data_IF_467225820106
#
_entry.id   IF_467225820106
#
_cell.length_a   1.000
_cell.length_b   1.000
_cell.length_c   1.000
_cell.angle_alpha   90.00
_cell.angle_beta   90.00
_cell.angle_gamma   90.00
#
_symmetry.space_group_name_H-M   'P 1'
#
loop_
_entity.id
_entity.type
_entity.pdbx_description
1 polymer ?
#
# COMPACT_ATOMS: atom_id res chain seq x y z
N UNK A 1 12.93 8.28 23.71
CA UNK A 1 12.53 7.84 22.14
C UNK A 1 12.33 9.44 22.03
N UNK A 2 12.80 9.95 20.92
CA UNK A 2 12.83 11.75 20.56
C UNK A 2 10.86 11.99 19.93
N UNK A 3 10.18 12.44 20.32
CA UNK A 3 8.86 12.35 20.25
C UNK A 3 8.81 12.77 18.47
N UNK A 4 9.15 12.31 17.56
CA UNK A 4 9.08 12.25 16.46
C UNK A 4 7.97 11.63 15.88
N UNK A 5 7.04 12.25 14.84
CA UNK A 5 6.00 11.77 14.33
C UNK A 5 6.40 10.16 13.52
N UNK A 6 5.43 8.93 13.31
CA UNK A 6 5.71 8.11 12.42
C UNK A 6 5.00 8.35 11.41
N UNK A 7 5.85 8.36 9.98
CA UNK A 7 4.93 8.11 8.97
C UNK A 7 5.26 6.87 8.46
N UNK A 8 4.57 6.34 8.04
CA UNK A 8 4.60 4.42 7.71
C UNK A 8 4.75 4.17 6.13
N UNK A 9 5.32 3.53 5.00
CA UNK A 9 5.25 3.92 3.96
C UNK A 9 5.56 2.47 3.69
N UNK A 10 4.12 1.83 2.45
CA UNK A 10 4.55 0.49 2.26
C UNK A 10 4.75 0.51 1.04
N UNK A 11 5.29 -0.46 0.23
CA UNK A 11 5.11 -0.81 -1.30
C UNK A 11 4.92 -2.52 -1.27
N UNK A 12 4.38 -2.90 -2.81
CA UNK A 12 4.67 -4.20 -2.93
C UNK A 12 6.06 -4.93 -3.13
N UNK A 13 5.34 -6.08 -3.01
CA UNK A 13 6.84 -7.17 -3.43
C UNK A 13 6.74 -7.64 -4.96
N UNK A 14 7.30 -8.41 -5.14
CA UNK A 14 7.28 -8.95 -6.47
C UNK A 14 5.80 -9.84 -6.93
N UNK A 15 5.20 -8.98 -7.97
CA UNK A 15 3.77 -9.62 -8.90
C UNK A 15 3.92 -10.04 -9.87
N UNK A 16 3.81 -11.04 -10.72
CA UNK A 16 3.51 -11.43 -12.40
C UNK A 16 4.90 -10.87 -12.80
N UNK A 17 4.80 -10.00 -13.87
CA UNK A 17 5.73 -9.61 -14.76
C UNK A 17 6.60 -8.21 -13.84
N UNK A 18 6.37 -8.08 -12.64
CA UNK A 18 7.50 -6.69 -11.69
C UNK A 18 8.03 -7.93 -10.87
N UNK A 19 9.22 -8.32 -11.57
CA UNK A 19 10.67 -9.21 -10.80
C UNK A 19 11.00 -8.18 -9.50
N UNK A 20 10.68 -6.53 -9.69
CA UNK A 20 10.99 -5.50 -9.02
C UNK A 20 10.07 -4.93 -8.55
N UNK A 21 9.34 -4.65 -7.99
CA UNK A 21 7.68 -3.90 -8.04
C UNK A 21 8.37 -2.49 -8.00
N UNK A 22 8.09 -1.75 -8.70
CA UNK A 22 8.09 -0.35 -8.91
C UNK A 22 7.51 0.58 -7.33
N UNK A 23 6.17 0.04 -7.03
CA UNK A 23 5.93 0.48 -5.83
C UNK A 23 7.23 0.60 -4.04
N UNK A 24 7.65 -0.38 -4.71
CA UNK A 24 8.78 -0.64 -3.44
C UNK A 24 9.75 0.02 -3.84
N UNK A 25 10.28 0.21 -4.95
CA UNK A 25 12.04 0.93 -5.08
C UNK A 25 11.04 2.14 -4.64
N UNK A 26 10.08 3.24 -5.06
CA UNK A 26 10.04 4.38 -4.46
C UNK A 26 9.72 4.39 -2.86
N UNK A 27 9.31 3.16 -2.36
CA UNK A 27 9.00 3.70 -1.06
C UNK A 27 10.33 3.67 -0.06
N UNK A 28 11.94 3.12 -0.53
CA UNK A 28 12.89 2.34 -0.47
C UNK A 28 14.00 4.22 -0.51
N UNK A 29 13.11 4.67 -2.22
CA UNK A 29 14.06 6.06 -2.09
C UNK A 29 13.45 7.14 -1.00
N UNK A 30 11.51 7.12 -0.60
CA UNK A 30 11.15 8.16 0.03
C UNK A 30 12.23 7.97 1.72
N UNK A 31 12.15 6.54 1.77
CA UNK A 31 13.37 5.80 3.13
C UNK A 31 14.95 7.10 3.02
N UNK A 32 15.21 7.30 1.99
CA UNK A 32 16.48 7.47 1.30
C UNK A 32 16.59 9.23 1.55
N UNK A 33 15.29 10.16 0.73
CA UNK A 33 15.13 11.52 0.92
C UNK A 33 14.83 11.80 2.16
N UNK A 34 14.09 11.37 3.30
CA UNK A 34 13.49 11.60 4.70
C UNK A 34 12.43 12.26 4.25
N UNK A 35 12.04 12.89 5.76
CA UNK A 35 10.86 14.31 5.58
C UNK A 35 11.55 15.09 6.66
N UNK A 36 12.80 15.64 6.59
CA UNK A 36 13.03 16.43 7.88
C UNK A 36 13.07 15.70 9.26
N UNK A 37 13.97 16.57 10.14
CA UNK A 37 13.95 16.11 11.62
C UNK A 37 12.64 15.82 12.39
N UNK A 38 11.28 16.19 12.16
CA UNK A 38 10.43 15.60 13.10
C UNK A 38 9.20 14.50 12.54
N UNK A 39 10.09 14.28 11.38
CA UNK A 39 9.00 12.63 10.68
C UNK A 39 9.98 11.76 10.28
N UNK A 40 9.29 10.89 10.78
CA UNK A 40 10.32 9.25 10.99
C UNK A 40 9.41 8.44 10.03
N UNK A 41 9.93 8.37 9.14
CA UNK A 41 9.76 7.49 8.00
C UNK A 41 9.95 6.29 7.99
N UNK A 42 9.02 4.82 8.43
CA UNK A 42 9.32 3.84 8.52
C UNK A 42 9.04 3.12 7.04
N UNK A 43 9.60 1.86 6.84
CA UNK A 43 8.99 1.47 5.20
C UNK A 43 8.72 -0.02 5.19
N UNK A 44 7.74 -0.82 4.94
CA UNK A 44 7.92 -1.98 4.87
C UNK A 44 7.24 -2.44 3.39
N UNK A 45 8.18 -3.60 2.84
CA UNK A 45 7.36 -4.08 1.67
C UNK A 45 6.02 -5.40 2.33
N UNK A 46 5.10 -5.49 1.50
CA UNK A 46 3.89 -5.71 1.33
C UNK A 46 4.08 -6.92 0.57
N UNK A 47 3.95 -8.39 0.72
CA UNK A 47 3.67 -9.61 -0.10
C UNK A 47 2.61 -9.49 -0.62
N UNK A 48 2.25 -9.48 -2.07
CA UNK A 48 0.84 -9.51 -3.13
C UNK A 48 0.32 -10.90 -2.17
N UNK A 49 -0.48 -11.15 -1.07
CA UNK A 49 -0.75 -12.10 -0.41
C UNK A 49 -2.23 -11.36 0.32
N UNK A 50 -2.98 -12.10 0.89
CA UNK A 50 -4.37 -11.13 1.01
C UNK A 50 -3.94 -11.41 2.73
N UNK A 51 -3.70 -12.98 3.07
CA UNK A 51 -3.16 -12.73 4.39
C UNK A 51 -2.23 -12.24 5.05
N UNK A 52 -0.87 -12.47 4.49
CA UNK A 52 0.21 -11.51 4.83
C UNK A 52 -0.40 -10.24 5.01
N UNK A 53 -0.95 -9.30 4.02
CA UNK A 53 -1.35 -8.23 4.12
C UNK A 53 -2.14 -7.34 5.24
N UNK A 54 -3.46 -8.66 5.56
CA UNK A 54 -3.77 -8.08 7.15
C UNK A 54 -2.89 -8.33 8.05
N UNK A 55 -2.18 -9.18 8.47
CA UNK A 55 -0.98 -9.33 9.17
C UNK A 55 -0.25 -8.53 9.36
N UNK A 56 0.47 -7.87 8.53
CA UNK A 56 1.35 -6.94 8.18
C UNK A 56 0.58 -5.09 8.60
N UNK A 57 -0.30 -5.04 7.98
CA UNK A 57 -1.32 -4.00 8.07
C UNK A 57 -1.50 -3.80 9.81
N UNK A 58 -2.37 -4.82 10.35
CA UNK A 58 -2.69 -4.99 11.68
C UNK A 58 -1.12 -4.45 12.47
N UNK A 59 -0.36 -5.59 12.61
CA UNK A 59 1.15 -4.84 13.31
C UNK A 59 1.65 -3.62 13.06
N UNK A 60 1.64 -2.86 11.88
CA UNK A 60 1.68 -1.56 11.64
C UNK A 60 0.99 -0.62 12.96
N UNK A 61 0.00 -0.85 12.67
CA UNK A 61 -1.55 -0.19 13.26
C UNK A 61 -1.22 -0.27 14.80
N UNK A 62 -0.77 -1.35 15.30
CA UNK A 62 -0.84 -1.78 16.59
C UNK A 62 0.70 -2.08 17.55
N UNK A 63 1.79 -1.48 16.80
CA UNK A 63 3.19 -1.43 16.89
C UNK A 63 3.01 -0.18 16.72
N UNK A 64 3.26 0.28 15.87
CA UNK A 64 4.16 1.61 15.57
C UNK A 64 2.86 2.96 15.75
N UNK A 65 1.87 2.84 15.85
CA UNK A 65 0.84 3.72 16.29
C UNK A 65 1.13 5.10 15.12
N UNK A 66 1.21 5.18 13.81
CA UNK A 66 1.51 5.78 12.86
C UNK A 66 0.52 6.95 12.88
N UNK A 67 1.12 8.28 12.65
CA UNK A 67 0.48 9.35 12.36
C UNK A 67 -0.64 9.20 10.90
N UNK A 68 0.29 8.85 9.96
CA UNK A 68 -0.07 8.62 8.63
C UNK A 68 0.19 7.02 8.15
N UNK A 69 -0.64 6.33 7.26
CA UNK A 69 0.02 5.30 7.03
C UNK A 69 -0.02 5.54 4.86
N UNK A 70 1.16 5.61 4.11
CA UNK A 70 0.93 5.93 2.74
C UNK A 70 1.59 4.61 2.03
N UNK A 71 0.28 3.75 1.13
CA UNK A 71 0.45 2.77 0.33
C UNK A 71 0.74 3.28 -0.97
N UNK A 72 1.94 2.52 -1.64
CA UNK A 72 2.04 2.55 -3.20
C UNK A 72 1.85 1.27 -3.33
N UNK A 73 0.92 1.41 -4.70
CA UNK A 73 0.39 0.23 -5.61
C UNK A 73 1.09 0.83 -7.00
N UNK A 74 0.77 -0.20 -7.94
CA UNK A 74 1.47 0.48 -9.56
C UNK A 74 0.09 0.16 -10.26
N UNK A 75 0.02 1.45 -10.80
CA UNK A 75 -1.04 1.80 -12.17
C UNK A 75 -0.28 0.36 -13.08
N UNK A 76 -1.08 -0.02 -13.45
CA UNK A 76 -0.82 -1.11 -14.67
C UNK A 76 -1.28 -0.36 -16.03
N UNK A 77 -0.08 0.00 -17.00
CA UNK A 77 -0.56 0.78 -17.83
C UNK A 77 -0.27 1.86 -18.36
N UNK A 78 -0.25 2.83 -17.18
CA UNK A 78 -0.35 4.17 -17.11
C UNK A 78 0.85 4.90 -17.13
N UNK A 79 0.62 6.11 -17.69
CA UNK A 79 1.98 6.82 -17.29
C UNK A 79 1.80 8.28 -16.00
N UNK A 80 0.71 7.58 -15.45
CA UNK A 80 0.81 9.02 -14.44
C UNK A 80 0.11 8.48 -13.05
N UNK A 81 0.68 9.12 -11.86
CA UNK A 81 0.39 9.44 -10.81
C UNK A 81 -0.90 9.38 -10.26
N UNK A 82 -1.61 8.17 -9.77
CA UNK A 82 -3.30 8.63 -8.57
C UNK A 82 -3.22 8.70 -7.05
N UNK A 83 -4.07 9.66 -6.94
CA UNK A 83 -4.37 9.72 -5.35
C UNK A 83 -5.78 9.53 -5.25
N UNK A 84 -5.92 8.09 -4.30
CA UNK A 84 -7.16 7.43 -4.10
C UNK A 84 -7.89 7.68 -2.85
N UNK A 85 -9.09 8.28 -3.13
CA UNK A 85 -9.80 9.07 -2.28
C UNK A 85 -10.28 7.91 -1.37
N UNK A 86 -11.33 6.61 -1.93
CA UNK A 86 -11.91 5.67 -1.06
C UNK A 86 -11.30 4.49 -1.40
N UNK A 87 -11.30 3.61 -0.39
CA UNK A 87 -11.16 2.69 -0.21
C UNK A 87 -12.19 1.15 -0.79
N UNK A 88 -12.50 0.37 -0.53
CA UNK A 88 -13.74 -0.47 -0.73
C UNK A 88 -13.72 -1.41 -0.48
N UNK A 89 -15.06 -2.46 0.83
CA UNK A 89 -14.96 -3.26 1.52
C UNK A 89 -15.25 -4.45 0.74
N UNK A 90 -15.44 -4.64 -0.53
CA UNK A 90 -16.00 -5.79 -1.67
C UNK A 90 -15.74 -6.25 -3.08
N UNK A 91 -15.68 -6.86 -3.07
CA UNK A 91 -15.44 -7.87 -4.68
C UNK A 91 -14.24 -8.02 -5.14
N UNK A 92 -13.46 -8.31 -4.08
CA UNK A 92 -12.13 -9.12 -4.12
C UNK A 92 -12.27 -10.67 -4.74
N UNK A 93 -12.01 -10.50 -5.66
CA UNK A 93 -12.09 -12.29 -6.59
C UNK A 93 -11.00 -12.44 -6.96
N UNK A 94 -9.86 -11.79 -7.39
CA UNK A 94 -8.83 -12.26 -7.67
C UNK A 94 -7.48 -12.84 -7.12
N UNK A 95 -7.36 -14.09 -7.53
CA UNK A 95 -6.66 -14.38 -6.74
C UNK A 95 -4.77 -13.93 -6.53
N UNK A 96 -4.71 -14.15 -5.19
CA UNK A 96 -3.55 -13.67 -4.75
C UNK A 96 -2.08 -14.18 -5.29
N UNK A 97 -0.88 -14.40 -5.61
CA UNK A 97 0.17 -15.28 -5.42
C UNK A 97 0.47 -16.42 -5.04
N UNK A 98 -0.27 -16.66 -4.04
CA UNK A 98 -0.29 -18.31 -3.31
C UNK A 98 -1.46 -18.64 -4.10
N UNK A 99 -2.39 -18.38 -4.63
CA UNK A 99 -3.23 -18.51 -5.21
C UNK A 99 -5.08 -18.78 -4.39
N UNK A 100 -4.88 -17.48 -3.50
CA UNK A 100 -6.24 -17.30 -2.56
C UNK A 100 -6.61 -16.24 -2.83
N UNK A 101 -7.73 -15.89 -2.14
CA UNK A 101 -9.07 -15.07 -2.08
C UNK A 101 -9.53 -15.16 -1.54
N UNK A 102 -10.07 -13.69 -0.83
CA UNK A 102 -10.97 -13.98 0.17
C UNK A 102 -11.96 -14.61 0.56
N UNK A 103 -12.71 -15.43 1.33
CA UNK A 103 -13.58 -16.22 0.92
C UNK A 103 -15.00 -15.70 0.74
N UNK A 104 -15.52 -14.45 1.68
CA UNK A 104 -16.61 -13.71 1.70
C UNK A 104 -16.15 -12.68 0.34
N UNK A 105 -15.07 -12.68 0.09
CA UNK A 105 -14.99 -11.93 -0.98
C UNK A 105 -15.16 -9.49 -0.49
N UNK A 106 -14.67 -10.06 0.91
CA UNK A 106 -14.37 -9.13 1.69
C UNK A 106 -13.17 -8.63 2.26
N UNK A 107 -12.81 -7.16 2.77
CA UNK A 107 -12.00 -6.93 3.16
C UNK A 107 -11.55 -7.09 4.81
N UNK A 108 -13.25 -6.52 5.18
CA UNK A 108 -13.58 -6.97 6.44
C UNK A 108 -14.62 -7.23 7.11
N UNK A 109 -15.80 -8.25 7.54
CA UNK A 109 -16.62 -9.11 7.33
C UNK A 109 -17.59 -8.11 8.36
N UNK A 110 -18.25 -7.46 7.89
CA UNK A 110 -19.25 -6.19 8.56
C UNK A 110 -18.82 -4.88 8.43
N UNK A 111 -17.13 -4.79 8.13
CA UNK A 111 -17.30 -3.36 7.76
C UNK A 111 -18.02 -2.46 6.95
N UNK A 112 -17.80 -1.09 7.14
CA UNK A 112 -18.25 -0.30 6.30
C UNK A 112 -18.15 -0.50 4.16
N UNK A 113 -18.97 -0.13 3.18
CA UNK A 113 -18.96 -0.73 2.47
C UNK A 113 -17.78 0.18 1.62
N UNK A 114 -17.35 1.54 1.91
CA UNK A 114 -16.61 2.35 1.38
C UNK A 114 -16.09 3.01 2.65
N UNK A 115 -14.31 3.50 2.67
CA UNK A 115 -14.15 4.60 3.44
C UNK A 115 -13.04 5.11 2.47
N UNK A 116 -13.51 6.64 2.96
CA UNK A 116 -12.78 7.48 2.26
C UNK A 116 -11.41 8.30 3.40
N UNK A 117 -10.15 8.22 2.98
CA UNK A 117 -9.35 9.30 4.06
C UNK A 117 -10.02 10.32 4.42
N UNK A 118 -8.99 10.92 5.64
CA UNK A 118 -9.26 12.21 6.35
C UNK A 118 -8.84 13.25 5.39
N UNK A 119 -8.04 12.60 4.21
CA UNK A 119 -7.03 13.15 3.46
C UNK A 119 -7.79 13.86 2.61
N UNK A 120 -8.12 15.29 1.77
CA UNK A 120 -8.85 15.34 -0.05
C UNK A 120 -7.98 15.41 -0.36
N UNK A 121 -7.98 14.21 -1.06
CA UNK A 121 -6.96 13.89 -2.35
C UNK A 121 -7.43 14.60 -3.76
N UNK A 122 -8.76 15.62 -3.60
CA UNK A 122 -8.99 16.19 -4.74
C UNK A 122 -8.57 17.57 -4.02
N UNK A 123 -8.10 18.27 -2.76
CA UNK A 123 -7.40 19.24 -2.76
C UNK A 123 -5.92 18.96 -3.12
N UNK A 124 -5.56 18.09 -2.79
CA UNK A 124 -4.17 17.24 -2.86
C UNK A 124 -3.64 17.72 -4.63
N UNK A 125 -4.37 17.03 -5.18
CA UNK A 125 -4.66 17.06 -6.61
C UNK A 125 -4.84 18.48 -7.52
N UNK A 126 -5.70 19.38 -6.42
CA UNK A 126 -5.86 20.89 -7.45
C UNK A 126 -4.53 21.34 -7.29
N UNK A 127 -3.59 21.33 -6.35
CA UNK A 127 -2.54 21.74 -5.57
C UNK A 127 -1.46 22.06 -7.09
N UNK A 128 -1.47 20.62 -7.00
CA UNK A 128 -0.34 19.94 -7.82
C UNK A 128 -0.59 20.33 -9.62
N UNK A 129 -1.62 20.42 -9.45
CA UNK A 129 -2.13 20.70 -11.12
C UNK A 129 -1.71 22.57 -11.01
N UNK A 130 -2.23 23.20 -10.36
CA UNK A 130 -1.75 24.87 -10.50
C UNK A 130 -0.57 24.92 -10.14
N UNK A 131 0.38 24.28 -9.47
CA UNK A 131 1.83 23.91 -9.58
C UNK A 131 2.44 23.49 -11.59
N UNK A 132 1.73 22.92 -12.37
CA UNK A 132 1.75 22.83 -13.14
C UNK A 132 2.40 21.39 -13.26
N UNK A 133 2.09 20.18 -12.07
CA UNK A 133 2.07 18.97 -12.08
C UNK A 133 1.14 18.05 -11.89
N UNK A 134 0.39 17.11 -12.93
CA UNK A 134 -0.36 16.22 -13.34
C UNK A 134 -0.39 15.36 -12.49
N UNK A 135 -1.25 15.08 -11.44
CA UNK A 135 -1.70 14.22 -10.51
C UNK A 135 -3.01 13.74 -10.65
N UNK A 136 -3.87 12.53 -10.92
CA UNK A 136 -4.95 12.01 -11.01
C UNK A 136 -5.79 12.15 -9.61
N UNK A 137 -6.65 12.86 -9.17
CA UNK A 137 -7.74 12.47 -8.36
C UNK A 137 -8.58 10.89 -8.52
N UNK A 138 -8.63 10.20 -8.02
CA UNK A 138 -9.72 8.86 -7.98
C UNK A 138 -10.72 8.62 -7.18
N UNK A 139 -11.32 7.90 -7.35
CA UNK A 139 -12.68 7.25 -6.03
C UNK A 139 -12.56 5.35 -6.05
N UNK A 140 -11.49 4.95 -7.35
CA UNK A 140 -11.80 3.46 -7.67
C UNK A 140 -10.34 3.04 -7.39
N UNK A 141 -9.66 2.61 -6.50
CA UNK A 141 -8.38 1.64 -6.81
C UNK A 141 -8.52 0.09 -7.49
N UNK A 142 -9.91 0.12 -7.81
CA UNK A 142 -9.81 -1.52 -7.99
C UNK A 142 -9.95 -2.65 -7.16
N UNK A 143 -10.17 -3.84 -7.49
CA UNK A 143 -10.03 -4.66 -6.30
C UNK A 143 -9.32 -5.77 -6.14
N UNK A 144 -8.30 -5.29 -5.48
CA UNK A 144 -6.51 -6.61 -5.87
C UNK A 144 -6.58 -5.62 -3.87
N UNK A 145 -5.18 -6.21 -4.07
CA UNK A 145 -4.26 -6.03 -2.87
C UNK A 145 -4.29 -4.21 -2.67
N UNK A 146 -3.86 -3.75 -3.61
CA UNK A 146 -3.71 -2.15 -2.99
C UNK A 146 -4.69 -1.64 -2.51
N UNK A 147 -5.98 -1.85 -3.02
CA UNK A 147 -7.13 -1.34 -2.52
C UNK A 147 -7.40 -2.12 -1.53
N UNK A 148 -6.88 -3.47 -0.91
CA UNK A 148 -7.32 -3.98 -0.06
C UNK A 148 -7.00 -3.73 1.12
N UNK A 149 -5.39 -3.46 0.97
CA UNK A 149 -4.23 -2.88 1.94
C UNK A 149 -4.65 -1.41 2.80
N UNK A 150 -4.74 -0.81 1.47
CA UNK A 150 -5.83 0.58 1.59
C UNK A 150 -6.85 0.80 3.08
N UNK A 151 -7.89 -0.15 2.04
CA UNK A 151 -9.13 -0.27 3.26
C UNK A 151 -8.85 -0.96 4.39
N UNK A 152 -8.21 -2.03 4.33
CA UNK A 152 -7.80 -2.48 5.58
C UNK A 152 -7.09 -1.51 6.85
N UNK A 153 -5.98 -0.26 6.03
CA UNK A 153 -5.42 0.78 6.58
C UNK A 153 -6.59 1.41 7.07
N UNK A 154 -7.12 2.34 6.17
CA UNK A 154 -8.29 3.03 6.64
C UNK A 154 -9.01 2.50 8.01
N UNK A 155 -9.41 1.34 8.24
CA UNK A 155 -10.23 0.97 9.24
C UNK A 155 -9.51 0.85 10.56
N UNK A 156 -8.61 0.41 10.30
CA UNK A 156 -7.40 0.43 11.72
C UNK A 156 -7.42 1.52 12.06
N UNK A 157 -7.28 2.73 11.17
CA UNK A 157 -6.23 3.29 11.48
C UNK A 157 -6.96 5.18 11.42
N UNK A 158 -8.03 4.69 11.58
CA UNK A 158 -9.18 5.73 11.87
C UNK A 158 -8.59 6.62 11.16
N UNK A 159 -8.95 6.17 9.45
CA UNK A 159 -8.96 6.53 8.23
C UNK A 159 -7.85 7.37 7.71
N UNK A 160 -6.62 7.21 8.39
CA UNK A 160 -5.54 8.11 8.79
C UNK A 160 -4.45 7.41 7.40
N UNK A 161 -5.47 6.91 6.72
CA UNK A 161 -3.96 6.04 5.06
C UNK A 161 -4.33 7.29 3.98
N UNK A 162 -3.67 6.57 3.14
CA UNK A 162 -3.42 7.55 1.79
C UNK A 162 -3.27 6.19 0.62
N UNK A 163 -3.60 6.06 -0.46
CA UNK A 163 -3.07 4.94 -1.42
C UNK A 163 -2.79 5.65 -2.47
N UNK A 164 -1.72 5.96 -2.98
CA UNK A 164 -1.04 6.30 -4.27
C UNK A 164 -0.77 5.56 -5.18
N UNK A 165 -1.11 5.27 -6.13
CA UNK A 165 -0.83 4.41 -7.36
C UNK A 165 0.29 5.21 -8.33
N UNK A 166 1.45 4.50 -8.57
CA UNK A 166 2.67 5.40 -9.36
C UNK A 166 2.65 4.65 -10.65
N UNK A 167 3.26 5.09 -11.81
CA UNK A 167 3.05 4.89 -12.80
C UNK A 167 3.84 3.99 -13.32
N UNK A 168 3.25 2.68 -14.60
CA UNK A 168 4.09 1.72 -15.03
C UNK A 168 4.93 1.85 -16.07
N UNK A 169 4.85 3.30 -16.83
CA UNK A 169 5.61 3.31 -18.00
C UNK A 169 5.64 4.99 -18.22
N UNK A 170 6.73 5.50 -18.91
CA UNK A 170 6.73 6.65 -19.15
C UNK A 170 7.80 7.36 -18.05
N UNK A 171 7.65 9.26 -18.48
CA UNK A 171 9.00 9.11 -17.94
C UNK A 171 8.80 9.35 -16.77
N UNK A 172 7.97 9.41 -15.88
CA UNK A 172 7.48 9.42 -14.15
C UNK A 172 8.15 8.21 -13.38
N UNK A 173 8.55 6.91 -14.76
CA UNK A 173 8.89 6.05 -13.91
C UNK A 173 10.11 5.74 -13.37
N UNK A 174 11.20 7.04 -13.91
CA UNK A 174 12.39 7.52 -12.82
C UNK A 174 12.24 7.90 -11.54
N UNK A 175 12.99 7.21 -10.96
CA UNK A 175 13.21 7.28 -9.40
C UNK A 175 13.60 8.86 -8.63
N UNK A 176 14.41 9.80 -9.65
CA UNK A 176 14.91 10.88 -9.47
C UNK A 176 13.73 12.24 -10.08
N UNK A 177 11.97 11.43 -10.70
CA UNK A 177 10.90 12.28 -10.99
C UNK A 177 10.28 11.98 -9.66
N UNK A 178 10.18 10.59 -9.34
CA UNK A 178 9.28 9.87 -8.71
C UNK A 178 8.82 9.62 -7.52
N UNK A 179 10.75 10.29 -7.25
CA UNK A 179 10.55 10.13 -5.76
C UNK A 179 10.42 11.90 -4.86
N UNK A 180 10.73 12.92 -5.18
CA UNK A 180 10.68 13.94 -4.86
C UNK A 180 9.07 14.23 -5.44
N UNK A 181 8.34 14.18 -6.13
CA UNK A 181 6.97 14.05 -6.51
C UNK A 181 6.44 14.14 -4.77
N UNK A 182 6.68 12.48 -5.16
CA UNK A 182 5.69 11.80 -3.54
C UNK A 182 6.37 12.30 -2.61
N UNK A 183 7.53 12.77 -2.56
CA UNK A 183 7.88 13.15 -1.11
C UNK A 183 6.92 14.35 -1.18
N UNK A 184 6.61 15.52 -2.25
CA UNK A 184 5.95 16.50 -2.22
C UNK A 184 4.77 16.41 -1.72
N UNK A 185 3.77 15.23 -2.29
CA UNK A 185 2.83 14.82 -2.45
C UNK A 185 2.14 14.47 -1.07
N UNK A 186 3.29 13.68 -0.19
CA UNK A 186 2.83 12.97 1.13
C UNK A 186 2.80 14.44 2.39
N UNK A 187 4.38 15.44 1.98
CA UNK A 187 3.91 16.86 3.21
C UNK A 187 2.67 17.38 2.88
N UNK A 188 1.93 17.43 1.58
CA UNK A 188 1.01 18.36 1.65
C UNK A 188 -0.32 17.45 2.02
N UNK A 189 -0.37 16.19 1.82
CA UNK A 189 -1.25 15.47 3.18
C UNK A 189 -0.85 15.66 4.29
N UNK A 190 0.25 15.77 4.91
CA UNK A 190 0.69 15.32 6.08
C UNK A 190 0.18 17.02 6.69
N UNK A 191 0.15 17.92 5.91
CA UNK A 191 -0.26 19.47 6.41
C UNK A 191 -1.82 19.31 6.52
N UNK A 192 -2.18 18.39 5.88
CA UNK A 192 -3.98 18.65 5.98
C UNK A 192 -4.21 17.80 6.93
N UNK A 193 -3.26 17.09 7.84
CA UNK A 193 -3.56 16.35 9.46
C UNK A 193 -3.18 17.05 10.43
N UNK A 194 -2.94 18.58 10.10
CA UNK A 194 -2.06 19.08 11.11
C UNK A 194 -3.06 20.33 11.64
N UNK A 195 -3.72 21.12 10.33
CA UNK A 195 -5.06 21.68 10.16
C UNK A 195 -6.22 21.38 9.32
N UNK A 196 -7.12 20.51 10.45
CA UNK A 196 -8.16 20.33 9.47
C UNK A 196 -9.37 21.41 9.35
N UNK A 197 -8.65 22.88 9.72
CA UNK A 197 -10.20 23.64 9.79
C UNK A 197 -9.73 24.93 8.48
N UNK A 198 -9.00 24.31 7.90
CA UNK A 198 -7.86 25.30 6.46
C UNK A 198 -9.25 25.14 5.83
N UNK A 199 -9.97 25.92 5.30
CA UNK A 199 -11.27 25.55 4.41
C UNK A 199 -10.53 25.25 2.73
N UNK A 200 -10.67 24.32 2.59
CA UNK A 200 -10.14 24.16 0.90
C UNK A 200 -11.39 24.52 0.58
N UNK A 201 -11.74 25.52 -0.17
CA UNK A 201 -12.47 26.25 -0.81
C UNK A 201 -13.59 24.72 -1.27
N UNK A 202 -14.90 24.98 -0.70
CA UNK A 202 -16.13 24.52 -1.20
C UNK A 202 -16.41 22.97 -1.83
N UNK A 203 -16.79 21.60 -1.41
CA UNK A 203 -17.56 21.50 -2.30
C UNK A 203 -18.78 22.05 -2.84
N UNK A 204 -18.19 22.55 -4.00
CA UNK A 204 -19.54 22.37 -5.17
C UNK A 204 -20.21 21.58 -5.23
N UNK A 205 -21.30 21.60 -4.71
CA UNK A 205 -22.34 20.44 -5.73
C UNK A 205 -22.22 20.65 -7.52
N UNK A 206 -21.60 19.58 -7.90
CA UNK A 206 -21.61 19.40 -9.54
C UNK A 206 -22.70 19.13 -9.76
N UNK A 207 -23.43 19.32 -10.29
CA UNK A 207 -24.66 18.72 -11.20
C UNK A 207 -24.20 16.58 -12.04
N UNK A 208 -24.40 16.12 -11.20
CA UNK A 208 -24.50 15.11 -11.50
C UNK A 208 -25.10 14.62 -12.93
N UNK A 209 -25.25 15.41 -13.97
CA UNK A 209 -25.74 15.34 -15.02
C UNK A 209 -24.47 15.61 -16.56
N UNK A 210 -23.11 15.57 -15.94
CA UNK A 210 -22.15 15.94 -17.05
C UNK A 210 -21.72 13.94 -16.93
N UNK A 211 -21.77 13.52 -17.65
CA UNK A 211 -20.64 12.36 -17.83
C UNK A 211 -19.25 12.31 -17.65
N UNK A 212 -18.71 11.72 -16.43
CA UNK A 212 -17.41 10.78 -16.38
C UNK A 212 -17.02 11.47 -17.55
N UNK A 213 -15.81 11.76 -17.65
CA UNK A 213 -14.74 11.40 -18.91
C UNK A 213 -14.32 9.68 -18.35
N UNK A 214 -14.76 8.36 -18.53
CA UNK A 214 -14.61 7.43 -18.16
C UNK A 214 -13.00 7.76 -18.92
N UNK A 215 -11.90 6.88 -18.27
CA UNK A 215 -11.14 6.64 -18.92
C UNK A 215 -11.35 4.95 -19.42
N UNK A 216 -10.88 4.60 -20.75
CA UNK A 216 -11.31 3.75 -21.34
C UNK A 216 -10.52 2.47 -20.32
N UNK A 217 -12.01 2.16 -19.86
CA UNK A 217 -11.17 0.57 -19.18
C UNK A 217 -11.44 0.00 -20.31
N UNK A 218 -10.06 -0.35 -20.80
CA UNK A 218 -9.65 -1.73 -21.54
C UNK A 218 -11.08 -2.57 -21.30
N UNK A 219 -11.84 -2.66 -22.01
CA UNK A 219 -12.74 -3.86 -21.71
C UNK A 219 -12.74 -5.65 -21.17
N UNK A 220 -13.29 -5.77 -20.31
CA UNK A 220 -13.45 -7.43 -19.53
C UNK A 220 -12.58 -7.94 -20.76
N UNK A 221 -11.67 -8.54 -20.63
CA UNK A 221 -11.35 -9.54 -21.04
C UNK A 221 -11.33 -10.75 -19.98
N UNK A 222 -12.42 -11.59 -20.22
CA UNK A 222 -12.40 -13.08 -19.63
C UNK A 222 -10.77 -13.55 -19.37
N UNK A 223 -10.67 -13.71 -18.18
CA UNK A 223 -9.52 -14.35 -18.01
C UNK A 223 -9.63 -15.22 -18.06
N UNK A 224 -9.63 -16.27 -19.09
CA UNK A 224 -9.07 -17.53 -19.29
C UNK A 224 -8.23 -17.91 -20.29
N UNK A 225 -6.84 -18.60 -20.30
CA UNK A 225 -6.03 -18.16 -20.80
C UNK A 225 -4.57 -18.54 -20.89
N UNK A 226 -4.17 -18.69 -19.56
CA UNK A 226 -2.67 -18.64 -19.44
C UNK A 226 -2.43 -20.27 -18.31
N UNK A 227 -2.10 -20.85 -18.95
CA UNK A 227 -1.46 -22.55 -18.66
C UNK A 227 -0.66 -22.33 -17.77
N UNK A 228 -1.02 -22.72 -16.64
CA UNK A 228 -0.17 -22.90 -15.24
C UNK A 228 1.23 -23.62 -15.63
N UNK A 229 2.08 -23.22 -16.36
CA UNK A 229 3.33 -23.78 -15.87
C UNK A 229 5.29 -23.17 -15.60
N UNK A 230 4.51 -22.76 -14.66
CA UNK A 230 6.31 -22.36 -14.39
C UNK A 230 6.54 -22.95 -13.13
N UNK A 231 7.21 -23.90 -13.18
CA UNK A 231 8.09 -24.64 -11.59
C UNK A 231 9.22 -23.44 -11.04
N UNK A 232 8.43 -23.06 -9.85
CA UNK A 232 9.09 -22.80 -9.17
C UNK A 232 10.28 -23.32 -8.59
N UNK A 233 11.57 -22.79 -8.61
CA UNK A 233 12.90 -23.76 -7.20
C UNK A 233 12.71 -23.76 -5.84
N UNK A 234 12.48 -25.02 -5.69
CA UNK A 234 11.82 -25.45 -4.43
C UNK A 234 12.44 -24.83 -3.12
N UNK A 235 12.90 -23.89 -2.73
CA UNK A 235 13.36 -23.31 -2.25
C UNK A 235 12.62 -22.02 -1.55
N UNK A 236 11.14 -21.78 -2.15
CA UNK A 236 10.22 -20.70 -1.33
C UNK A 236 9.12 -21.04 -1.05
N UNK A 237 9.48 -22.37 -0.44
CA UNK A 237 8.26 -23.01 0.76
C UNK A 237 8.16 -23.39 2.08
N UNK A 238 8.68 -22.34 2.62
CA UNK A 238 8.58 -22.43 4.59
C UNK A 238 8.45 -21.18 4.81
N UNK A 239 7.34 -20.76 5.02
CA UNK A 239 6.48 -21.28 6.18
C UNK A 239 4.86 -20.79 5.76
N UNK A 240 4.45 -21.49 5.89
CA UNK A 240 2.61 -21.75 6.33
C UNK A 240 1.99 -22.28 6.83
N UNK A 241 2.34 -21.78 7.92
CA UNK A 241 1.56 -22.80 9.21
C UNK A 241 0.19 -22.62 9.11
N UNK A 242 -0.43 -23.84 8.73
CA UNK A 242 -1.91 -24.11 8.70
C UNK A 242 -2.23 -24.14 10.04
N UNK A 243 -3.12 -22.75 10.72
CA UNK A 243 -3.85 -23.13 12.05
C UNK A 243 -4.99 -23.17 11.50
N UNK A 244 -5.52 -24.48 12.13
CA UNK A 244 -6.88 -25.10 12.33
C UNK A 244 -7.48 -24.01 13.20
N UNK A 245 -8.75 -24.16 13.42
CA UNK A 245 -9.95 -23.14 14.74
C UNK A 245 -9.25 -24.24 15.63
N UNK A 246 -9.10 -24.76 17.01
CA UNK A 246 -9.54 -25.23 17.78
C UNK A 246 -8.51 -25.02 18.95
N UNK A 247 -9.54 -24.80 20.07
CA UNK A 247 -8.89 -24.78 21.71
C UNK A 247 -8.35 -23.04 22.45
N UNK A 248 -9.05 -22.63 22.76
CA UNK A 248 -8.80 -21.29 23.49
C UNK A 248 -9.48 -22.08 25.05
N UNK A 249 -8.67 -22.81 25.94
CA UNK A 249 -9.13 -23.26 26.79
C UNK A 249 -7.42 -23.74 28.06
N UNK A 250 -7.55 -22.59 28.98
CA UNK A 250 -6.56 -22.43 30.01
C UNK A 250 -5.24 -22.03 30.45
N UNK A 251 -5.41 -21.05 30.85
CA UNK A 251 -4.22 -20.63 31.74
C UNK A 251 -4.18 -20.91 33.14
N UNK A 252 -2.76 -21.35 33.44
CA UNK A 252 -2.41 -21.41 34.75
C UNK A 252 -1.03 -21.86 34.24
N UNK A 253 -0.20 -21.09 35.99
CA UNK A 253 0.88 -20.25 35.90
C UNK A 253 1.96 -21.26 36.40
N UNK A 254 3.25 -21.41 35.85
CA UNK A 254 4.38 -21.45 36.74
C UNK A 254 5.75 -21.70 35.51
N UNK A 255 7.00 -20.99 35.50
CA UNK A 255 8.02 -21.29 35.57
C UNK A 255 8.59 -21.51 33.92
N UNK A 256 10.16 -20.47 34.02
CA UNK A 256 11.38 -20.00 34.15
C UNK A 256 11.46 -20.01 32.11
N UNK A 257 12.02 -19.19 32.02
CA UNK A 257 13.15 -18.59 31.09
C UNK A 257 14.14 -19.53 31.01
N UNK A 258 14.44 -19.52 29.30
CA UNK A 258 15.83 -20.08 28.72
C UNK A 258 16.17 -19.05 27.70
N UNK A 259 17.05 -18.49 28.05
CA UNK A 259 17.76 -17.75 26.71
C UNK A 259 18.23 -18.09 25.46
N UNK A 260 18.10 -17.79 24.51
CA UNK A 260 18.91 -18.17 23.34
C UNK A 260 19.87 -17.28 22.46
N UNK A 261 20.26 -17.39 22.17
CA UNK A 261 21.75 -16.35 21.81
C UNK A 261 21.66 -16.14 20.31
N UNK A 262 21.80 -14.40 20.27
CA UNK A 262 21.73 -13.42 19.10
C UNK A 262 23.02 -14.22 18.19
N UNK A 263 22.61 -14.16 17.09
CA UNK A 263 24.01 -14.58 16.23
C UNK A 263 23.82 -13.85 15.24
N UNK A 264 24.91 -12.87 14.73
CA UNK A 264 25.04 -12.07 13.38
C UNK A 264 25.50 -12.79 12.37
N UNK A 265 25.06 -11.90 11.41
CA UNK A 265 25.13 -12.46 10.13
C UNK A 265 25.73 -11.02 9.53
N UNK A 266 27.34 -10.87 9.02
CA UNK A 266 28.06 -10.16 8.43
C UNK A 266 28.71 -10.82 7.25
N UNK A 267 28.82 -10.25 6.14
CA UNK A 267 29.89 -10.25 5.12
C UNK A 267 29.89 -11.83 4.47
N UNK A 268 29.27 -11.58 2.91
CA UNK A 268 29.82 -12.53 2.34
C UNK A 268 29.73 -11.72 1.09
N UNK A 269 30.56 -10.99 0.75
CA UNK A 269 31.09 -10.91 -0.55
C UNK A 269 31.26 -11.70 -1.87
N UNK A 270 31.36 -12.41 -3.00
CA UNK A 270 32.02 -12.59 -3.83
C UNK A 270 31.81 -12.31 -5.15
N UNK A 271 32.84 -11.45 -5.61
CA UNK A 271 32.44 -11.54 -7.19
C UNK A 271 32.96 -12.84 -7.32
N UNK A 272 32.64 -13.45 -8.88
CA UNK A 272 33.82 -13.88 -9.87
C UNK A 272 33.12 -13.89 -11.54
N UNK A 273 33.89 -13.27 -12.35
CA UNK A 273 34.13 -12.95 -13.58
C UNK A 273 33.13 -13.84 -14.65
N UNK A 274 33.53 -12.99 -15.29
CA UNK A 274 33.41 -13.21 -17.04
C UNK A 274 33.06 -14.96 -17.33
N UNK A 275 32.34 -14.95 -18.72
CA UNK A 275 32.08 -16.45 -19.37
C UNK A 275 31.08 -15.78 -20.75
#
# INVERSE_FOLDING_TARGET
>A
MNGGEVVVVTGFGPFRQFLVNPSWKAAKGLKLVGFGERTDIFIREVPVSYVKTQQIIAEIWQTLHPKFAVHLGVARGSSDVFLEQTGKNSGYRDKDVCGFCPESQCCVEGGPEKLDSVVNMRAVAKEFKQAGTDVIYSRDAGRYLCDFAYYFSLYHGQRRAALIHVPSSGSLTSADRLVPLLQSLIHTMLDQLEDPQKPHEEMMTEDFSKPAVTARVVSRQSWAGVPPQARWPKHVLSACPRLGLETLRQLGPGRRETQVPVTEYSDLAWGITAG
#
